data_IF_729384426471
#
_entry.id   IF_729384426471
#
_cell.length_a   1.000
_cell.length_b   1.000
_cell.length_c   1.000
_cell.angle_alpha   90.00
_cell.angle_beta   90.00
_cell.angle_gamma   90.00
#
_symmetry.space_group_name_H-M   'P 1'
#
loop_
_entity.id
_entity.type
_entity.pdbx_description
1 polymer ?
#
# COMPACT_ATOMS: atom_id res chain seq x y z
N UNK A 1 -20.21 14.68 7.12
CA UNK A 1 -19.47 14.04 6.49
C UNK A 1 -19.22 14.52 4.80
N UNK A 2 -18.26 14.87 4.47
CA UNK A 2 -18.37 14.54 2.78
C UNK A 2 -16.51 13.51 2.63
N UNK A 3 -16.57 13.61 1.17
CA UNK A 3 -15.58 12.97 0.93
C UNK A 3 -14.78 13.54 -0.26
N UNK A 4 -13.09 13.99 -0.10
CA UNK A 4 -12.64 14.91 -1.28
C UNK A 4 -11.36 13.14 -1.63
N UNK A 5 -12.06 13.17 -3.09
CA UNK A 5 -11.10 12.57 -3.92
C UNK A 5 -9.85 13.74 -4.44
N UNK A 6 -8.41 13.43 -4.16
CA UNK A 6 -7.62 13.72 -4.23
C UNK A 6 -7.01 13.01 -5.44
N UNK A 7 -6.33 14.02 -6.58
CA UNK A 7 -5.69 14.15 -7.68
C UNK A 7 -4.69 12.65 -7.78
N UNK A 8 -4.32 12.34 -6.66
CA UNK A 8 -3.89 11.12 -6.76
C UNK A 8 -4.22 9.53 -6.59
N UNK A 9 -5.83 9.66 -6.19
CA UNK A 9 -6.30 8.53 -6.35
C UNK A 9 -8.23 9.11 -6.14
N UNK A 10 -8.34 9.64 -7.41
CA UNK A 10 -9.75 10.04 -7.64
C UNK A 10 -10.78 9.07 -7.75
N UNK A 11 -10.36 7.78 -8.21
CA UNK A 11 -11.15 6.50 -8.37
C UNK A 11 -11.49 5.87 -7.01
N UNK A 12 -10.45 5.80 -5.83
CA UNK A 12 -10.62 5.23 -4.73
C UNK A 12 -11.51 6.57 -3.71
N UNK A 13 -10.97 7.33 -4.16
CA UNK A 13 -12.10 8.54 -3.48
C UNK A 13 -13.22 7.96 -3.47
N UNK A 14 -13.62 8.45 -4.94
CA UNK A 14 -15.02 8.32 -5.73
C UNK A 14 -15.89 7.01 -5.16
N UNK A 15 -15.37 5.68 -5.08
CA UNK A 15 -15.41 4.40 -4.69
C UNK A 15 -16.12 4.61 -2.96
N UNK A 16 -15.01 5.42 -2.63
CA UNK A 16 -14.87 5.73 -0.80
C UNK A 16 -16.32 6.39 -0.58
N UNK A 17 -16.62 7.28 -0.84
CA UNK A 17 -17.73 8.46 -1.42
C UNK A 17 -19.06 7.58 -1.66
N UNK A 18 -19.12 6.76 -2.62
CA UNK A 18 -20.51 6.11 -2.96
C UNK A 18 -20.52 4.91 -2.37
N UNK A 19 -19.53 4.27 -1.58
CA UNK A 19 -19.88 3.38 -0.40
C UNK A 19 -20.08 3.80 0.90
N UNK A 20 -19.88 5.23 1.12
CA UNK A 20 -20.33 5.47 2.74
C UNK A 20 -22.15 6.25 2.64
N UNK A 21 -22.15 6.34 1.23
CA UNK A 21 -23.57 7.62 0.62
C UNK A 21 -22.86 9.11 0.83
N UNK A 22 -21.70 9.43 0.81
CA UNK A 22 -21.28 10.47 1.24
C UNK A 22 -21.29 11.82 0.29
N UNK A 23 -21.57 13.18 0.23
CA UNK A 23 -21.13 13.72 -0.91
C UNK A 23 -19.60 13.96 -0.74
N UNK A 24 -19.75 14.05 -2.08
CA UNK A 24 -18.24 14.11 -3.06
C UNK A 24 -18.10 15.46 -3.52
N UNK A 25 -16.74 16.11 -2.68
CA UNK A 25 -16.13 17.86 -2.90
C UNK A 25 -15.22 17.20 -4.03
N UNK A 26 -15.22 17.65 -5.44
CA UNK A 26 -14.29 17.46 -6.53
C UNK A 26 -12.67 18.72 -6.47
N UNK A 27 -11.74 18.31 -6.54
CA UNK A 27 -10.59 18.70 -7.11
C UNK A 27 -10.52 19.11 -8.23
N UNK A 28 -10.24 20.50 -8.17
CA UNK A 28 -9.63 20.95 -9.47
C UNK A 28 -8.45 20.57 -9.72
N UNK A 29 -7.62 20.37 -10.56
CA UNK A 29 -6.00 20.29 -10.86
C UNK A 29 -5.59 20.30 -11.72
N UNK A 30 -4.18 21.15 -11.93
CA UNK A 30 -3.70 20.98 -13.36
C UNK A 30 -2.39 21.29 -12.70
N UNK A 31 -1.56 20.98 -13.66
CA UNK A 31 0.50 21.55 -13.60
C UNK A 31 0.69 23.03 -14.47
N UNK A 32 1.18 23.43 -14.03
CA UNK A 32 1.44 24.78 -14.63
C UNK A 32 3.25 24.11 -15.43
N UNK A 33 2.97 25.08 -16.05
CA UNK A 33 4.52 24.65 -17.60
C UNK A 33 5.76 24.09 -16.65
N UNK A 34 5.85 25.07 -15.46
CA UNK A 34 7.08 25.25 -14.93
C UNK A 34 7.02 23.91 -13.52
N UNK A 35 5.86 23.32 -13.64
CA UNK A 35 5.82 21.71 -12.88
C UNK A 35 5.38 21.77 -11.75
N UNK A 36 4.50 23.31 -11.22
CA UNK A 36 3.97 23.38 -10.45
C UNK A 36 2.38 22.95 -10.27
N UNK A 37 2.36 22.78 -8.91
CA UNK A 37 0.82 21.77 -9.14
C UNK A 37 -0.52 22.90 -8.52
N UNK A 38 -1.61 23.18 -9.03
CA UNK A 38 -2.84 24.15 -8.74
C UNK A 38 -3.58 22.93 -8.21
N UNK A 39 -4.38 23.70 -6.92
CA UNK A 39 -5.35 22.55 -6.44
C UNK A 39 -6.23 24.06 -6.25
N UNK A 40 -7.71 23.62 -6.74
CA UNK A 40 -9.05 24.20 -6.18
C UNK A 40 -10.03 23.23 -5.74
N UNK A 41 -10.42 23.35 -4.78
CA UNK A 41 -12.35 22.71 -4.28
C UNK A 41 -13.25 23.29 -4.78
N UNK A 42 -13.52 22.24 -5.71
CA UNK A 42 -15.24 22.55 -6.63
C UNK A 42 -15.94 23.36 -5.50
N UNK A 43 -16.50 22.77 -4.58
CA UNK A 43 -17.64 23.52 -3.52
C UNK A 43 -17.29 23.77 -2.42
N UNK A 44 -17.99 24.42 -1.31
CA UNK A 44 -17.61 24.46 0.16
C UNK A 44 -16.84 22.79 0.94
N UNK A 45 -16.59 23.90 1.62
CA UNK A 45 -16.26 22.67 2.96
C UNK A 45 -16.34 22.77 4.27
N UNK A 46 -16.83 23.94 4.59
CA UNK A 46 -17.04 24.76 5.89
C UNK A 46 -17.60 24.04 6.85
N UNK A 47 -17.34 24.11 7.72
CA UNK A 47 -18.01 23.23 9.02
C UNK A 47 -18.21 21.82 8.62
N UNK A 48 -17.44 21.29 7.50
CA UNK A 48 -18.10 20.02 7.67
C UNK A 48 -16.56 18.90 7.60
N UNK A 49 -17.05 17.59 8.32
CA UNK A 49 -15.74 16.59 8.36
C UNK A 49 -15.53 15.96 7.01
N UNK A 50 -14.41 16.46 7.04
CA UNK A 50 -13.67 15.65 5.85
C UNK A 50 -12.89 14.63 5.76
N UNK A 51 -13.27 13.58 4.71
CA UNK A 51 -12.47 12.70 4.44
C UNK A 51 -11.64 12.50 3.18
N UNK A 52 -10.21 12.68 3.40
CA UNK A 52 -9.61 13.07 2.12
C UNK A 52 -9.01 11.65 1.64
N UNK A 53 -8.94 11.12 0.31
CA UNK A 53 -8.05 10.33 0.26
C UNK A 53 -7.03 11.05 -0.99
N UNK A 54 -6.04 10.15 -0.68
CA UNK A 54 -4.88 10.89 -1.66
C UNK A 54 -3.59 9.95 -1.41
N UNK A 55 -3.19 9.48 -2.16
CA UNK A 55 -2.05 8.11 -2.47
C UNK A 55 -0.99 8.68 -2.67
N UNK A 56 0.75 8.59 -2.14
CA UNK A 56 1.72 9.57 -2.92
C UNK A 56 2.30 8.75 -3.74
N UNK A 57 1.84 7.75 -4.89
CA UNK A 57 2.28 7.64 -6.03
C UNK A 57 1.76 7.76 -7.01
N UNK A 58 2.10 7.85 -8.44
CA UNK A 58 3.51 8.18 -8.75
C UNK A 58 4.35 9.59 -8.27
N UNK A 59 5.79 9.78 -8.30
CA UNK A 59 6.09 11.23 -8.56
C UNK A 59 5.88 11.39 -6.70
N UNK A 60 6.53 11.10 -5.66
CA UNK A 60 5.92 10.92 -4.11
C UNK A 60 6.62 12.12 -3.95
N UNK A 61 7.43 13.02 -4.25
CA UNK A 61 7.58 14.15 -4.17
C UNK A 61 6.36 15.36 -3.98
N UNK A 62 6.14 15.09 -5.13
CA UNK A 62 4.86 16.15 -5.65
C UNK A 62 3.70 15.44 -5.53
N UNK A 63 3.42 14.27 -4.93
CA UNK A 63 2.32 13.82 -4.19
C UNK A 63 2.37 14.54 -2.93
N UNK A 64 2.97 14.24 -1.99
CA UNK A 64 3.19 14.62 -1.02
C UNK A 64 3.11 15.95 -0.55
N UNK A 65 3.53 17.12 -1.83
CA UNK A 65 3.26 18.81 -1.39
C UNK A 65 1.98 18.50 -2.01
N UNK A 66 1.35 17.89 -2.77
CA UNK A 66 -0.40 17.81 -3.59
C UNK A 66 -0.79 17.63 -1.97
N UNK A 67 -0.47 16.69 -1.36
CA UNK A 67 -1.73 16.47 -0.39
C UNK A 67 -1.29 17.36 1.06
N UNK A 68 0.15 17.90 1.50
CA UNK A 68 0.01 18.94 2.43
C UNK A 68 -0.79 20.36 1.66
N UNK A 69 -0.89 20.65 0.46
CA UNK A 69 -1.44 21.94 0.06
C UNK A 69 -3.44 21.33 0.01
N UNK A 70 -3.23 19.82 -0.13
CA UNK A 70 -5.25 19.56 0.02
C UNK A 70 -5.33 20.01 1.39
N UNK A 71 -4.81 19.12 2.29
CA UNK A 71 -4.97 19.60 4.24
C UNK A 71 -4.82 20.94 4.56
N UNK A 72 -3.91 21.58 4.24
CA UNK A 72 -3.70 22.81 4.50
C UNK A 72 -5.27 23.95 4.24
N UNK A 73 -5.44 23.57 2.65
CA UNK A 73 -6.88 24.20 1.77
C UNK A 73 -7.95 24.20 2.67
N UNK A 74 -8.20 22.84 2.58
CA UNK A 74 -9.21 22.34 3.51
C UNK A 74 -9.45 23.05 5.25
N UNK A 75 -8.50 23.25 6.05
CA UNK A 75 -8.35 23.95 6.90
C UNK A 75 -8.65 25.39 6.93
N UNK A 76 -7.62 25.97 6.11
CA UNK A 76 -8.08 27.30 5.57
C UNK A 76 -10.15 27.73 5.43
N UNK A 77 -10.39 26.57 4.65
CA UNK A 77 -11.69 26.99 3.93
C UNK A 77 -12.68 26.56 4.74
N UNK A 78 -12.17 26.00 6.17
CA UNK A 78 -13.10 26.24 7.66
C UNK A 78 -13.51 24.41 7.84
N UNK A 79 -13.05 23.54 7.38
CA UNK A 79 -13.33 22.46 7.79
C UNK A 79 -13.41 22.12 9.27
N UNK A 80 -14.37 21.43 9.68
CA UNK A 80 -13.99 21.47 11.21
C UNK A 80 -13.27 20.44 11.21
N UNK A 81 -12.96 18.94 10.52
CA UNK A 81 -12.39 17.91 11.10
C UNK A 81 -11.06 17.37 9.65
N UNK A 82 -9.95 16.81 9.21
CA UNK A 82 -9.45 16.99 8.29
C UNK A 82 -9.34 15.44 8.37
N UNK A 83 -9.23 14.15 7.70
CA UNK A 83 -8.96 12.91 7.97
C UNK A 83 -8.16 12.20 6.77
N UNK A 84 -7.17 12.46 6.95
CA UNK A 84 -6.09 12.13 5.98
C UNK A 84 -5.91 10.46 5.65
N UNK A 85 -6.44 9.90 4.77
CA UNK A 85 -6.84 8.64 4.05
C UNK A 85 -5.94 8.67 2.81
N UNK A 86 -4.14 7.96 3.29
CA UNK A 86 -2.87 7.90 2.19
C UNK A 86 -3.15 6.60 1.81
N UNK A 87 -3.55 5.80 1.07
CA UNK A 87 -3.65 4.47 0.78
C UNK A 87 -2.02 3.85 0.87
N UNK A 88 -1.10 4.63 -0.39
CA UNK A 88 0.14 4.19 -0.25
C UNK A 88 1.08 5.60 0.40
N UNK A 89 1.55 5.52 1.15
CA UNK A 89 2.63 6.45 2.27
C UNK A 89 4.15 5.82 1.27
N UNK A 90 4.41 7.17 0.90
CA UNK A 90 5.57 7.27 0.43
C UNK A 90 6.80 7.20 1.36
N UNK A 91 8.39 7.32 1.26
CA UNK A 91 8.91 7.24 2.34
C UNK A 91 9.31 6.33 3.25
N UNK A 92 7.79 5.59 3.66
CA UNK A 92 8.02 4.70 4.47
C UNK A 92 8.94 3.44 5.15
N UNK A 93 9.89 3.42 3.97
CA UNK A 93 11.04 2.13 3.97
C UNK A 93 12.43 3.26 4.57
N UNK A 94 11.90 4.56 4.90
CA UNK A 94 13.46 5.35 5.40
C UNK A 94 12.69 5.48 6.63
N UNK A 95 12.92 4.82 7.55
CA UNK A 95 11.99 4.37 9.18
C UNK A 95 13.15 4.59 10.33
N UNK A 96 14.41 4.50 9.94
CA UNK A 96 15.36 3.87 11.12
C UNK A 96 16.25 4.90 10.13
N UNK A 97 17.69 5.04 10.98
CA UNK A 97 18.88 6.02 10.13
C UNK A 97 19.82 4.41 10.74
N UNK A 98 19.91 3.96 9.09
CA UNK A 98 21.52 2.86 8.75
C UNK A 98 22.51 3.32 9.20
N UNK A 99 22.59 4.39 8.74
CA UNK A 99 24.34 5.56 9.20
C UNK A 99 24.05 7.03 9.33
N UNK A 100 25.13 6.98 9.87
CA UNK A 100 25.09 8.19 10.47
C UNK A 100 25.06 9.53 9.47
N UNK A 101 24.22 10.79 9.92
CA UNK A 101 23.91 11.27 9.06
C UNK A 101 22.51 11.32 8.29
N UNK A 102 21.83 10.11 7.50
CA UNK A 102 20.54 9.73 6.57
C UNK A 102 19.54 10.12 7.25
N UNK A 103 18.86 10.61 6.86
CA UNK A 103 17.31 11.44 7.01
C UNK A 103 16.15 10.14 7.01
N UNK A 104 15.67 10.35 8.61
CA UNK A 104 14.57 9.39 8.45
C UNK A 104 13.31 10.21 8.42
N UNK A 105 13.23 10.34 6.95
CA UNK A 105 12.20 10.92 6.42
C UNK A 105 10.84 10.88 6.65
N UNK A 106 10.32 9.86 6.72
CA UNK A 106 8.88 9.14 7.29
C UNK A 106 8.70 10.24 8.45
N UNK A 107 9.37 10.26 9.70
CA UNK A 107 8.80 11.04 10.88
C UNK A 107 8.92 12.50 10.12
N UNK A 108 9.66 12.50 9.31
CA UNK A 108 9.31 14.61 9.04
C UNK A 108 8.87 14.86 8.33
N UNK A 109 7.85 13.74 7.15
CA UNK A 109 6.73 13.23 6.75
C UNK A 109 5.44 13.77 7.50
N UNK A 110 5.36 13.00 8.39
CA UNK A 110 4.61 12.79 9.48
C UNK A 110 4.19 14.29 10.21
N UNK A 111 5.06 15.06 10.47
CA UNK A 111 5.25 15.69 11.56
C UNK A 111 4.59 16.84 10.18
N UNK A 112 5.11 17.45 9.42
CA UNK A 112 4.57 18.36 8.09
C UNK A 112 3.27 18.02 7.88
N UNK A 113 2.63 16.66 7.90
CA UNK A 113 0.76 16.70 7.55
C UNK A 113 0.04 16.83 8.69
N UNK A 114 0.79 16.37 9.82
CA UNK A 114 0.12 17.05 11.04
C UNK A 114 0.28 18.45 11.27
N UNK A 115 1.48 19.10 10.66
CA UNK A 115 1.16 21.14 10.92
C UNK A 115 0.91 21.21 9.99
N UNK A 116 0.14 20.74 8.98
CA UNK A 116 -0.73 21.13 7.75
C UNK A 116 -2.00 21.28 8.18
N UNK A 117 -2.60 20.90 9.03
CA UNK A 117 -3.59 20.22 9.94
C UNK A 117 -4.27 19.55 9.79
N UNK A 118 -3.68 18.20 9.54
CA UNK A 118 -4.50 16.82 9.64
C UNK A 118 -4.60 17.18 11.14
N UNK A 119 -6.05 16.12 11.29
CA UNK A 119 -6.67 15.94 12.59
C UNK A 119 -6.51 14.39 12.57
N UNK A 120 -6.81 13.49 11.75
CA UNK A 120 -6.74 12.06 12.12
C UNK A 120 -5.78 11.55 10.54
N UNK A 121 -4.86 10.16 10.39
CA UNK A 121 -4.10 9.96 9.84
C UNK A 121 -4.35 8.62 9.53
N UNK A 122 -4.92 8.40 8.06
CA UNK A 122 -5.15 6.22 7.95
C UNK A 122 -4.22 6.51 6.53
N UNK A 123 -3.48 4.92 6.85
CA UNK A 123 -2.78 4.51 5.63
C UNK A 123 -3.06 2.98 5.39
N UNK A 124 -2.80 2.04 4.35
CA UNK A 124 -2.90 0.58 4.63
C UNK A 124 -0.91 0.46 4.09
N UNK A 125 -1.41 -1.24 4.99
CA UNK A 125 0.27 -1.50 4.87
C UNK A 125 0.99 -0.97 5.20
N UNK A 126 1.66 0.20 5.98
CA UNK A 126 2.55 0.80 6.20
C UNK A 126 3.80 -0.17 6.56
N UNK A 127 4.87 -0.14 5.81
CA UNK A 127 6.21 -0.76 5.99
C UNK A 127 6.79 -0.98 7.47
N UNK A 128 6.48 -0.17 8.43
CA UNK A 128 6.81 -0.34 9.36
C UNK A 128 5.44 0.73 10.44
N UNK A 129 4.10 -0.41 11.07
CA UNK A 129 3.30 0.28 11.59
C UNK A 129 3.79 1.19 12.66
N UNK A 130 4.40 0.77 13.85
CA UNK A 130 5.42 1.25 14.64
C UNK A 130 6.06 3.15 14.24
N UNK A 131 6.06 3.43 12.97
CA UNK A 131 6.44 4.74 12.84
C UNK A 131 5.54 6.05 12.81
N UNK A 132 4.02 5.08 12.99
CA UNK A 132 2.48 5.78 13.18
C UNK A 132 2.94 6.67 14.64
N UNK A 133 3.75 6.47 15.57
CA UNK A 133 3.81 6.57 16.81
C UNK A 133 4.23 8.34 17.24
N UNK A 134 4.96 8.50 15.72
CA UNK A 134 5.30 10.09 15.51
C UNK A 134 4.52 10.97 15.50
N UNK A 135 3.23 10.88 14.91
CA UNK A 135 2.11 11.56 14.98
C UNK A 135 1.44 11.71 16.46
N UNK A 136 1.61 13.09 17.08
CA UNK A 136 0.51 12.91 18.06
C UNK A 136 -0.81 13.11 18.06
N UNK A 137 -1.38 13.45 16.35
CA UNK A 137 -3.13 13.33 16.43
C UNK A 137 -3.28 11.51 15.89
N UNK A 138 -4.43 11.17 16.28
CA UNK A 138 -4.74 9.43 16.13
C UNK A 138 -4.30 9.62 14.36
N UNK A 139 -3.42 8.34 14.75
CA UNK A 139 -3.28 7.25 13.54
C UNK A 139 -3.16 6.09 12.95
N UNK A 140 -3.80 5.59 12.67
CA UNK A 140 -4.03 4.10 12.31
C UNK A 140 -3.76 3.64 11.13
N UNK A 141 -3.16 2.63 10.66
CA UNK A 141 -2.72 1.22 9.44
C UNK A 141 -4.08 0.94 9.16
N UNK A 142 -4.58 -0.02 8.38
CA UNK A 142 -5.36 -0.08 8.29
C UNK A 142 -4.67 -1.18 7.46
N UNK A 143 -5.33 -2.77 7.12
CA UNK A 143 -4.81 -4.10 6.83
C UNK A 143 -5.47 -4.65 5.21
N UNK A 144 -4.62 -4.64 4.19
CA UNK A 144 -5.19 -4.94 2.68
C UNK A 144 -5.90 -6.65 2.92
N UNK A 145 -5.12 -7.18 3.87
CA UNK A 145 -5.51 -8.81 3.89
C UNK A 145 -6.52 -8.67 4.06
N UNK A 146 -7.81 -8.06 4.52
CA UNK A 146 -8.94 -8.10 4.50
C UNK A 146 -9.38 -8.33 2.95
N UNK A 147 -9.08 -7.22 2.34
CA UNK A 147 -9.61 -7.27 0.93
C UNK A 147 -8.88 -8.67 -0.11
N UNK A 148 -7.83 -8.90 0.01
CA UNK A 148 -7.14 -9.33 -0.67
C UNK A 148 -7.41 -10.93 -0.30
N UNK A 149 -7.59 -10.95 1.28
CA UNK A 149 -8.29 -12.64 1.01
C UNK A 149 -9.61 -12.51 0.75
N UNK A 150 -10.68 -11.91 0.34
CA UNK A 150 -11.72 -11.85 -0.15
C UNK A 150 -12.15 -12.24 -1.34
N UNK A 151 -10.85 -11.30 -2.11
CA UNK A 151 -10.49 -11.23 -3.96
C UNK A 151 -10.11 -13.01 -4.26
N UNK A 152 -8.85 -13.01 -3.28
CA UNK A 152 -8.47 -14.47 -3.04
C UNK A 152 -9.37 -15.95 -3.15
N UNK A 153 -10.37 -15.96 -2.55
CA UNK A 153 -11.49 -16.88 -2.02
C UNK A 153 -12.26 -17.11 -3.31
N UNK A 154 -12.26 -16.11 -4.10
CA UNK A 154 -13.36 -15.93 -5.45
C UNK A 154 -12.10 -16.70 -6.66
N UNK A 155 -11.11 -16.94 -6.23
CA UNK A 155 -10.02 -17.43 -7.24
C UNK A 155 -10.21 -18.72 -7.42
N UNK A 156 -10.51 -19.50 -6.71
CA UNK A 156 -11.17 -21.04 -6.69
C UNK A 156 -8.92 -22.17 -6.58
N UNK A 157 -8.42 -21.54 -5.88
CA UNK A 157 -7.05 -21.54 -4.85
C UNK A 157 -7.45 -23.94 -4.63
N UNK A 158 -6.10 -24.03 -5.37
CA UNK A 158 -6.40 -25.64 -4.70
C UNK A 158 -5.70 -25.81 -3.77
N UNK A 159 -5.31 -26.27 -2.62
CA UNK A 159 -4.76 -26.60 -1.64
C UNK A 159 -3.97 -25.61 -1.70
N UNK A 160 -4.37 -24.01 -1.24
CA UNK A 160 -3.18 -23.25 -1.06
C UNK A 160 -1.68 -23.05 -0.22
N UNK A 161 -1.14 -22.47 -0.43
CA UNK A 161 -0.07 -21.95 0.48
C UNK A 161 0.28 -20.40 0.32
N UNK A 162 0.38 -19.81 1.73
CA UNK A 162 0.78 -18.45 1.54
C UNK A 162 1.85 -18.08 1.99
N UNK A 163 2.67 -17.36 0.75
CA UNK A 163 4.13 -17.16 1.48
C UNK A 163 4.42 -15.94 1.18
N UNK A 164 4.95 -15.83 2.18
CA UNK A 164 6.19 -14.59 2.26
C UNK A 164 7.30 -14.30 1.68
N UNK A 165 7.95 -13.57 0.90
CA UNK A 165 9.37 -13.78 0.40
C UNK A 165 10.02 -13.56 1.85
N UNK A 166 9.82 -12.99 2.54
CA UNK A 166 11.31 -12.58 3.47
C UNK A 166 10.34 -12.38 5.34
N UNK A 167 10.80 -11.88 6.20
CA UNK A 167 10.32 -12.15 7.51
C UNK A 167 9.88 -11.13 7.93
N UNK A 168 9.88 -10.17 7.13
CA UNK A 168 9.42 -8.57 6.56
C UNK A 168 8.08 -8.86 6.46
N UNK A 169 7.12 -9.50 5.66
CA UNK A 169 5.96 -9.47 5.05
C UNK A 169 5.28 -10.89 5.79
N UNK A 170 5.70 -11.20 6.69
CA UNK A 170 5.31 -12.45 7.35
C UNK A 170 4.04 -12.34 7.93
N UNK A 171 3.53 -11.25 8.49
CA UNK A 171 2.24 -10.74 8.92
C UNK A 171 1.28 -10.63 8.34
N UNK A 172 1.89 -10.40 7.03
CA UNK A 172 0.49 -10.45 5.59
C UNK A 172 0.49 -11.82 5.38
N UNK A 173 1.36 -12.59 4.96
CA UNK A 173 1.04 -13.82 4.63
C UNK A 173 0.38 -14.67 5.77
N UNK A 174 0.68 -14.54 6.98
CA UNK A 174 -0.06 -15.04 8.00
C UNK A 174 -2.04 -14.56 8.08
N UNK A 175 -1.97 -13.19 8.36
CA UNK A 175 -3.35 -12.64 8.14
C UNK A 175 -4.50 -13.46 7.29
N UNK A 176 -3.73 -13.85 5.62
CA UNK A 176 -4.05 -13.86 4.65
C UNK A 176 -4.18 -15.70 4.64
N UNK A 177 -3.46 -16.45 5.21
CA UNK A 177 -3.34 -17.61 5.48
C UNK A 177 -4.88 -17.76 6.34
N UNK A 178 -4.76 -17.58 7.67
CA UNK A 178 -5.78 -17.34 8.75
C UNK A 178 -6.92 -17.16 8.21
N UNK A 179 -7.29 -15.91 7.25
CA UNK A 179 -8.50 -15.97 6.91
C UNK A 179 -9.10 -16.57 5.75
N UNK A 180 -8.20 -17.11 5.08
CA UNK A 180 -8.39 -18.34 4.17
C UNK A 180 -8.80 -19.94 4.56
N UNK A 181 -8.18 -20.01 5.58
CA UNK A 181 -7.87 -21.33 6.14
C UNK A 181 -6.65 -21.98 5.91
N UNK A 182 -5.96 -21.14 5.26
CA UNK A 182 -4.65 -22.16 4.24
C UNK A 182 -2.99 -21.82 5.60
N UNK A 183 -2.08 -23.00 5.00
CA UNK A 183 -1.03 -23.04 5.43
C UNK A 183 -0.81 -21.57 5.02
N UNK A 184 0.46 -20.88 6.04
CA UNK A 184 1.46 -19.95 5.27
C UNK A 184 3.04 -20.15 6.01
N UNK A 185 4.13 -19.49 5.88
CA UNK A 185 5.18 -19.52 6.07
C UNK A 185 6.10 -18.21 5.13
N UNK A 186 7.28 -18.26 5.37
CA UNK A 186 8.40 -17.72 4.84
C UNK A 186 9.33 -17.79 4.76
N UNK A 187 10.28 -17.54 3.54
CA UNK A 187 11.26 -17.81 3.23
C UNK A 187 12.52 -17.50 4.18
N UNK A 188 13.52 -17.82 4.94
CA UNK A 188 14.74 -17.48 5.48
C UNK A 188 15.90 -17.22 4.98
N UNK A 189 15.95 -15.57 4.53
CA UNK A 189 17.04 -15.20 4.39
C UNK A 189 18.37 -14.42 4.87
N UNK A 190 19.37 -15.41 4.73
CA UNK A 190 20.85 -15.50 5.20
C UNK A 190 21.45 -14.77 4.56
N UNK A 191 21.79 -13.31 5.05
CA UNK A 191 22.96 -12.74 3.96
C UNK A 191 24.17 -13.26 4.66
N UNK A 192 25.30 -13.08 4.10
CA UNK A 192 26.67 -13.65 4.32
C UNK A 192 27.38 -12.14 4.43
N UNK A 193 27.64 -11.59 5.44
CA UNK A 193 28.10 -10.43 5.74
C UNK A 193 29.30 -9.77 5.27
N UNK A 194 29.58 -10.90 4.87
CA UNK A 194 31.27 -10.91 4.10
C UNK A 194 31.51 -10.21 2.62
N UNK A 195 30.52 -11.59 2.15
CA UNK A 195 30.68 -11.29 0.72
C UNK A 195 29.30 -10.87 0.20
N UNK A 196 28.40 -10.33 0.59
CA UNK A 196 26.88 -9.99 0.45
C UNK A 196 26.32 -10.65 -0.48
N UNK A 197 26.27 -12.13 -0.61
CA UNK A 197 25.52 -13.19 -1.13
C UNK A 197 24.19 -13.61 -0.03
N UNK A 198 23.63 -13.67 -0.66
CA UNK A 198 21.67 -13.59 -0.35
C UNK A 198 21.37 -15.27 -0.40
N UNK A 199 21.96 -16.02 0.69
CA UNK A 199 21.27 -17.20 0.44
C UNK A 199 20.04 -17.35 1.13
N UNK A 200 18.79 -18.18 0.20
CA UNK A 200 17.61 -18.26 1.10
C UNK A 200 17.63 -19.89 1.76
N UNK A 201 17.72 -19.49 2.94
CA UNK A 201 17.41 -20.99 3.24
C UNK A 201 15.94 -21.27 3.96
N UNK A 202 15.09 -21.89 3.06
CA UNK A 202 13.60 -22.01 3.84
C UNK A 202 13.83 -23.04 4.25
N UNK A 203 13.03 -23.53 5.33
CA UNK A 203 11.84 -24.50 5.87
C UNK A 203 11.53 -25.09 4.53
N UNK A 204 11.54 -26.54 4.18
CA UNK A 204 10.84 -26.82 2.42
C UNK A 204 9.43 -26.43 2.61
N UNK A 205 9.20 -25.32 1.84
CA UNK A 205 8.06 -24.87 1.58
C UNK A 205 7.20 -26.11 0.94
N UNK A 206 6.61 -26.84 1.68
CA UNK A 206 6.07 -27.71 0.49
C UNK A 206 4.86 -27.20 -0.46
N UNK A 207 5.61 -27.13 -1.35
CA UNK A 207 5.02 -26.77 -2.88
C UNK A 207 4.35 -27.26 -3.82
N UNK A 208 5.02 -28.81 -3.96
CA UNK A 208 4.89 -29.70 -4.68
C UNK A 208 2.97 -30.03 -4.70
N UNK A 209 2.43 -29.21 -6.06
CA UNK A 209 1.20 -29.52 -6.36
C UNK A 209 0.01 -28.95 -5.82
N UNK A 210 0.66 -27.93 -4.99
CA UNK A 210 -0.04 -26.66 -4.59
C UNK A 210 -0.39 -25.14 -5.26
N UNK A 211 -1.29 -24.58 -5.06
CA UNK A 211 -1.28 -23.28 -5.66
C UNK A 211 -0.95 -22.28 -4.26
N UNK A 212 0.50 -21.46 -4.43
CA UNK A 212 1.21 -20.96 -3.76
C UNK A 212 0.83 -19.29 -3.91
N UNK A 213 0.79 -18.57 -3.29
CA UNK A 213 0.37 -17.14 -3.06
C UNK A 213 1.27 -16.63 -2.68
N UNK A 214 2.27 -15.71 -3.05
CA UNK A 214 3.32 -14.94 -2.51
C UNK A 214 3.10 -13.44 -1.87
N UNK A 215 2.75 -13.36 -1.03
CA UNK A 215 2.60 -11.69 -0.74
C UNK A 215 3.39 -11.24 0.20
N UNK A 216 3.17 -9.81 -0.32
CA UNK A 216 4.11 -8.70 0.04
C UNK A 216 2.92 -7.57 0.18
N UNK A 217 3.90 -6.22 1.50
CA UNK A 217 3.19 -4.95 1.44
C UNK A 217 3.36 -4.48 0.15
N UNK A 218 4.58 -4.62 -0.57
CA UNK A 218 4.88 -3.26 -1.62
C UNK A 218 5.65 -4.72 -2.65
N UNK A 219 5.43 -4.25 -3.93
CA UNK A 219 6.19 -4.63 -5.01
C UNK A 219 6.87 -3.58 -5.88
N UNK A 220 8.38 -3.33 -5.80
CA UNK A 220 8.73 -2.02 -6.35
C UNK A 220 9.48 -2.51 -8.04
N UNK A 221 10.84 -3.42 -7.63
CA UNK A 221 11.36 -4.01 -8.52
C UNK A 221 11.31 -5.62 -9.04
N UNK A 222 10.54 -6.26 -7.90
CA UNK A 222 10.04 -7.52 -8.23
C UNK A 222 11.08 -9.08 -8.16
N UNK A 223 12.35 -8.10 -7.61
CA UNK A 223 13.29 -9.07 -7.65
C UNK A 223 12.95 -10.60 -6.60
N UNK A 224 12.51 -9.74 -5.34
CA UNK A 224 12.37 -10.94 -4.34
C UNK A 224 10.72 -11.71 -4.84
N UNK A 225 10.06 -11.43 -5.26
CA UNK A 225 9.45 -12.37 -5.77
C UNK A 225 9.61 -13.20 -6.76
N UNK A 226 10.57 -12.46 -7.58
CA UNK A 226 10.83 -13.39 -8.59
C UNK A 226 11.67 -14.55 -8.21
N UNK A 227 12.89 -14.34 -7.46
CA UNK A 227 12.97 -15.44 -6.66
C UNK A 227 12.59 -16.38 -5.75
N UNK A 228 11.58 -16.16 -5.30
CA UNK A 228 10.74 -16.47 -4.48
C UNK A 228 9.91 -17.75 -5.27
N UNK A 229 9.32 -17.51 -6.79
CA UNK A 229 8.51 -17.70 -7.21
C UNK A 229 9.46 -19.43 -8.11
N UNK A 230 10.55 -19.52 -8.70
CA UNK A 230 11.62 -19.76 -8.72
C UNK A 230 11.66 -20.81 -7.89
N UNK A 231 12.23 -20.66 -6.65
CA UNK A 231 12.46 -21.81 -5.82
C UNK A 231 11.04 -22.76 -5.07
N UNK A 232 10.13 -21.95 -5.52
CA UNK A 232 8.62 -22.70 -5.26
C UNK A 232 8.22 -23.56 -6.64
N UNK A 233 8.39 -23.09 -7.86
CA UNK A 233 8.67 -23.74 -9.07
C UNK A 233 9.20 -24.78 -9.22
N UNK A 234 10.43 -24.97 -8.72
CA UNK A 234 11.62 -25.72 -8.25
C UNK A 234 10.79 -26.73 -7.22
N UNK A 235 10.48 -26.32 -6.74
CA UNK A 235 9.69 -27.36 -5.39
C UNK A 235 8.23 -27.92 -6.20
N UNK A 236 7.71 -27.95 -7.40
CA UNK A 236 6.90 -28.33 -8.10
C UNK A 236 5.49 -27.81 -7.65
N UNK A 237 5.29 -26.47 -7.50
CA UNK A 237 3.80 -25.92 -7.14
C UNK A 237 3.27 -25.62 -8.57
N UNK A 238 2.13 -25.81 -8.70
CA UNK A 238 0.76 -26.30 -9.34
C UNK A 238 0.75 -24.61 -9.96
N UNK A 239 0.72 -23.93 -9.11
CA UNK A 239 0.49 -22.13 -9.61
C UNK A 239 1.01 -21.67 -8.70
N UNK A 240 1.67 -19.75 -9.67
CA UNK A 240 2.47 -19.34 -8.31
C UNK A 240 1.82 -18.11 -8.81
N UNK A 241 0.89 -17.53 -7.76
CA UNK A 241 0.36 -16.03 -7.76
C UNK A 241 0.97 -15.16 -7.05
N UNK A 242 1.52 -14.12 -7.23
CA UNK A 242 1.90 -12.73 -6.89
C UNK A 242 0.88 -12.03 -6.07
N UNK A 243 0.71 -11.45 -4.79
CA UNK A 243 -0.61 -10.35 -4.54
C UNK A 243 0.25 -9.72 -3.60
N UNK A 244 0.10 -8.43 -3.22
CA UNK A 244 0.37 -7.17 -2.64
C UNK A 244 -0.43 -5.96 -2.57
N UNK A 245 0.01 -5.28 -1.50
CA UNK A 245 -0.95 -4.07 -1.12
C UNK A 245 -0.80 -2.98 -1.66
N UNK A 246 0.73 -2.71 -2.47
CA UNK A 246 1.36 -1.68 -3.48
C UNK A 246 1.58 -1.85 -4.48
N UNK A 247 1.24 -2.03 -5.41
CA UNK A 247 2.08 -2.51 -7.19
C UNK A 247 2.25 -1.44 -7.52
N UNK A 248 3.77 -0.92 -7.18
CA UNK A 248 4.41 -0.12 -7.67
C UNK A 248 5.12 -0.19 -9.29
N UNK A 249 5.65 -1.74 -9.36
CA UNK A 249 6.41 -1.96 -10.50
C UNK A 249 6.92 -1.25 -11.43
N UNK A 250 8.11 -0.90 -10.43
CA UNK A 250 8.84 -0.13 -11.62
C UNK A 250 10.30 -1.21 -12.00
N UNK A 251 11.13 -0.29 -13.13
CA UNK A 251 12.25 -1.19 -13.85
C UNK A 251 11.98 -2.39 -14.28
N UNK A 252 10.57 -2.85 -14.75
CA UNK A 252 10.79 -4.01 -15.35
C UNK A 252 10.53 -5.70 -14.83
N UNK A 253 9.35 -5.02 -13.17
CA UNK A 253 9.40 -5.57 -12.34
C UNK A 253 8.19 -6.94 -12.86
N UNK A 254 7.33 -6.07 -13.42
CA UNK A 254 6.05 -7.07 -14.25
C UNK A 254 7.01 -8.55 -15.38
N UNK A 255 7.33 -8.03 -16.35
CA UNK A 255 8.29 -8.88 -17.09
C UNK A 255 9.43 -9.68 -16.43
N UNK A 256 10.04 -9.46 -14.84
CA UNK A 256 11.02 -9.97 -14.86
C UNK A 256 10.25 -11.06 -13.69
N UNK A 257 9.09 -10.91 -13.37
CA UNK A 257 8.56 -12.01 -12.40
C UNK A 257 7.69 -12.83 -13.20
N UNK A 258 7.44 -12.61 -14.44
CA UNK A 258 6.63 -13.42 -15.54
C UNK A 258 7.83 -14.51 -16.13
N UNK A 259 9.18 -13.19 -16.48
CA UNK A 259 10.33 -14.79 -16.54
C UNK A 259 10.57 -15.66 -15.64
N UNK A 260 10.28 -15.26 -14.31
CA UNK A 260 10.36 -16.37 -13.60
C UNK A 260 9.26 -17.72 -13.16
N UNK A 261 8.18 -17.70 -14.26
CA UNK A 261 7.44 -18.87 -13.94
C UNK A 261 6.16 -18.13 -13.41
N UNK A 262 6.22 -17.14 -12.52
CA UNK A 262 4.77 -16.50 -12.26
C UNK A 262 3.71 -16.32 -12.70
N UNK A 263 2.90 -16.69 -13.10
CA UNK A 263 1.04 -17.43 -13.35
C UNK A 263 0.57 -16.24 -13.75
N UNK A 264 0.25 -15.43 -12.15
CA UNK A 264 -0.24 -14.15 -12.13
C UNK A 264 0.01 -13.61 -11.52
N UNK A 265 0.09 -11.74 -11.23
CA UNK A 265 0.59 -10.46 -10.47
C UNK A 265 -1.08 -10.45 -10.04
N UNK A 266 -0.94 -9.62 -8.94
CA UNK A 266 -2.14 -9.28 -8.62
C UNK A 266 -1.79 -8.16 -7.19
N UNK A 267 -2.36 -6.97 -7.32
CA UNK A 267 -2.36 -5.44 -6.52
C UNK A 267 -3.70 -4.93 -5.98
N UNK A 268 -3.50 -4.58 -4.88
CA UNK A 268 -4.45 -3.26 -4.35
C UNK A 268 -4.64 -2.33 -5.07
N UNK A 269 -5.63 -1.55 -5.85
CA UNK A 269 -5.92 -0.34 -6.32
C UNK A 269 -5.62 0.75 -5.53
N UNK A 270 -4.55 0.59 -4.12
CA UNK A 270 -4.15 1.85 -3.44
C UNK A 270 -2.74 2.55 -3.85
N UNK A 271 -2.40 2.36 -5.55
CA UNK A 271 -1.96 2.91 -6.20
C UNK A 271 -2.50 2.44 -7.55
N UNK A 272 -2.75 3.67 -8.60
CA UNK A 272 -3.01 2.84 -9.81
C UNK A 272 -2.16 2.14 -10.43
N UNK A 273 -2.29 1.35 -11.20
CA UNK A 273 -1.79 -0.34 -11.60
C UNK A 273 -2.70 -0.91 -12.80
N UNK A 274 -1.84 -1.06 -13.51
CA UNK A 274 -2.99 -2.28 -14.65
C UNK A 274 -3.31 -3.59 -13.63
N UNK A 275 -2.42 -3.73 -12.53
CA UNK A 275 -2.70 -5.19 -11.52
C UNK A 275 -3.47 -4.97 -10.43
N UNK A 276 -4.07 -3.59 -10.50
CA UNK A 276 -4.64 -3.16 -9.23
C UNK A 276 -6.05 -3.70 -9.32
N UNK A 277 -6.22 -4.68 -8.96
CA UNK A 277 -7.75 -5.35 -9.54
C UNK A 277 -8.40 -5.66 -7.75
N UNK A 278 -8.00 -5.21 -6.98
CA UNK A 278 -8.30 -5.55 -5.81
C UNK A 278 -8.59 -4.11 -4.77
N UNK A 279 -9.81 -3.40 -4.58
CA UNK A 279 -10.73 -2.52 -4.07
C UNK A 279 -9.89 -2.09 -2.80
N UNK A 280 -9.54 -0.99 -2.55
CA UNK A 280 -9.49 -1.00 -1.21
C UNK A 280 -10.40 0.08 -0.27
N UNK A 281 -11.16 0.57 -1.33
CA UNK A 281 -12.77 1.14 -0.79
C UNK A 281 -13.04 0.69 0.26
N UNK A 282 -13.71 -0.22 -0.32
CA UNK A 282 -14.69 -1.26 0.80
C UNK A 282 -13.64 -1.13 2.63
N UNK A 283 -12.24 -1.39 2.31
CA UNK A 283 -11.64 -1.12 3.60
C UNK A 283 -11.73 0.03 4.11
N UNK A 284 -11.78 1.22 3.74
CA UNK A 284 -11.68 2.40 3.80
C UNK A 284 -13.12 3.13 4.26
N UNK A 285 -13.68 2.77 3.20
CA UNK A 285 -15.32 3.28 3.38
C UNK A 285 -15.48 2.63 5.36
N UNK A 286 -15.25 0.97 5.81
CA UNK A 286 -15.57 0.41 6.79
C UNK A 286 -15.27 1.72 8.09
N UNK A 287 -14.14 1.91 8.30
CA UNK A 287 -13.52 2.75 8.83
C UNK A 287 -14.42 3.93 9.39
N UNK A 288 -15.27 4.58 8.35
CA UNK A 288 -15.86 6.15 8.65
C UNK A 288 -17.21 6.01 9.16
N UNK A 289 -17.87 4.20 9.05
CA UNK A 289 -19.32 4.25 8.91
C UNK A 289 -19.99 3.90 10.54
#
# INVERSE_FOLDING_TARGET
MIVVPGPASPKVGQSVADLMGAKKVMVEYKNFPDGESYIRLADSVAGEDVVLVHTTYPQPDKRLLELLLLVDTLKDLGASTVRAVVPYMAYARQDTRFRDGEAVSIRALFKLIEKAGCDEFYTIDLHKEGTLDTFTIKAKNLYASEVISSYLRGMGLENPYILSPDRGALSIARRVGESLGAEYGNFEKTRDRVTGAITVKGEKVDSRGRDVVITDDLISTGGTIANACRIVKEGGAKRVIAVCSHPLLVAGAYERMRGAGLDEVLGTDSVDSDIGKIPVAPLIAKEFR
#
